data_IF_535801504256
#
_entry.id   IF_535801504256
#
_cell.length_a   1.000
_cell.length_b   1.000
_cell.length_c   1.000
_cell.angle_alpha   90.00
_cell.angle_beta   90.00
_cell.angle_gamma   90.00
#
_symmetry.space_group_name_H-M   'P 1'
#
loop_
_entity.id
_entity.type
_entity.pdbx_description
1 polymer ?
#
# COMPACT_ATOMS: atom_id res chain seq x y z
N UNK A 1 -20.94 24.30 -32.62
CA UNK A 1 -22.23 23.39 -32.09
C UNK A 1 -21.53 22.34 -31.29
N UNK A 2 -20.45 21.64 -31.53
CA UNK A 2 -20.46 20.59 -31.36
C UNK A 2 -19.84 20.40 -29.75
N UNK A 3 -18.50 21.57 -29.49
CA UNK A 3 -18.65 21.64 -28.05
C UNK A 3 -19.20 22.26 -27.07
N UNK A 4 -20.39 23.20 -27.73
CA UNK A 4 -21.19 23.57 -26.71
C UNK A 4 -22.44 22.38 -26.05
N UNK A 5 -22.49 21.23 -27.25
CA UNK A 5 -23.37 20.12 -26.99
C UNK A 5 -22.81 19.64 -26.00
N UNK A 6 -21.18 19.25 -26.14
CA UNK A 6 -20.44 18.63 -25.35
C UNK A 6 -20.23 18.94 -23.37
N UNK A 7 -20.35 20.05 -23.58
CA UNK A 7 -20.17 20.82 -22.07
C UNK A 7 -21.36 20.65 -21.62
N UNK A 8 -22.72 21.15 -22.21
CA UNK A 8 -23.94 20.92 -21.82
C UNK A 8 -24.45 19.75 -21.25
N UNK A 9 -24.04 18.34 -22.25
CA UNK A 9 -23.64 17.27 -21.88
C UNK A 9 -23.20 17.16 -20.24
N UNK A 10 -22.01 17.46 -20.07
CA UNK A 10 -21.58 16.94 -19.39
C UNK A 10 -22.02 17.57 -17.84
N UNK A 11 -22.53 18.84 -17.92
CA UNK A 11 -23.24 19.25 -16.84
C UNK A 11 -24.31 18.82 -16.45
N UNK A 12 -25.29 18.16 -17.42
CA UNK A 12 -26.40 17.21 -17.03
C UNK A 12 -26.33 16.08 -16.58
N UNK A 13 -25.23 15.49 -17.37
CA UNK A 13 -25.50 13.69 -16.84
C UNK A 13 -25.50 13.82 -15.62
N UNK A 14 -26.48 12.90 -14.78
CA UNK A 14 -26.27 12.83 -13.54
C UNK A 14 -25.63 11.51 -13.48
N UNK A 15 -25.53 11.05 -12.21
CA UNK A 15 -24.78 9.72 -12.58
C UNK A 15 -26.34 8.92 -12.13
N UNK A 16 -26.28 7.37 -13.11
CA UNK A 16 -27.12 6.86 -13.00
C UNK A 16 -26.80 5.09 -12.50
N UNK A 17 -27.40 4.37 -12.46
CA UNK A 17 -27.47 2.64 -11.88
C UNK A 17 -26.60 2.75 -13.61
N UNK A 18 -27.28 2.74 -14.27
CA UNK A 18 -26.63 2.34 -15.91
C UNK A 18 -25.10 3.24 -16.18
N UNK A 19 -25.14 4.40 -15.52
CA UNK A 19 -23.62 5.28 -15.88
C UNK A 19 -23.25 5.54 -14.67
N UNK A 20 -22.90 4.74 -13.71
CA UNK A 20 -22.37 4.62 -12.09
C UNK A 20 -21.18 6.06 -12.61
N UNK A 21 -21.04 6.68 -11.38
CA UNK A 21 -19.72 7.80 -11.04
C UNK A 21 -19.00 6.94 -10.24
N UNK A 22 -17.81 6.70 -10.79
CA UNK A 22 -16.53 6.07 -10.23
C UNK A 22 -15.93 7.10 -8.86
N UNK A 23 -15.59 6.39 -7.51
CA UNK A 23 -15.52 6.68 -6.47
C UNK A 23 -14.10 6.31 -6.09
N UNK A 24 -13.59 6.55 -5.08
CA UNK A 24 -12.20 6.13 -4.89
C UNK A 24 -12.27 5.97 -3.25
N UNK A 25 -11.59 5.07 -2.56
CA UNK A 25 -11.32 5.38 -1.09
C UNK A 25 -10.54 4.03 -0.84
N UNK A 26 -9.97 4.25 0.12
CA UNK A 26 -8.60 3.28 0.89
C UNK A 26 -8.41 3.34 2.61
N UNK A 27 -8.58 2.32 3.15
CA UNK A 27 -8.00 2.55 4.78
C UNK A 27 -6.47 2.64 4.73
N UNK A 28 -5.75 3.14 5.39
CA UNK A 28 -4.45 2.68 5.81
C UNK A 28 -3.96 2.77 6.85
N UNK A 29 -3.94 1.23 7.64
CA UNK A 29 -2.81 1.92 9.24
C UNK A 29 -1.04 1.91 9.12
N UNK A 30 -1.16 2.60 9.91
CA UNK A 30 0.71 2.84 10.37
C UNK A 30 0.68 2.00 11.86
N UNK A 31 1.03 0.75 12.06
CA UNK A 31 0.87 -0.31 13.23
C UNK A 31 2.25 0.40 13.93
N UNK A 32 3.46 0.82 13.56
CA UNK A 32 4.76 1.49 14.40
C UNK A 32 3.47 2.70 15.30
N UNK A 33 2.83 3.61 14.76
CA UNK A 33 2.74 4.90 14.79
C UNK A 33 1.27 5.10 15.83
N UNK A 34 0.54 3.69 15.37
CA UNK A 34 -0.68 3.62 15.84
C UNK A 34 -1.95 4.98 15.17
N UNK A 35 -1.16 5.13 14.03
CA UNK A 35 -2.11 6.32 13.11
C UNK A 35 -2.96 5.67 12.01
N UNK A 36 -3.94 5.63 11.72
CA UNK A 36 -4.83 5.58 10.81
C UNK A 36 -5.36 6.79 9.71
N UNK A 37 -5.56 6.46 8.36
CA UNK A 37 -5.70 7.79 7.75
C UNK A 37 -6.84 7.65 6.09
N UNK A 38 -7.88 7.77 5.56
CA UNK A 38 -8.70 7.63 4.36
C UNK A 38 -7.97 8.17 3.89
N UNK A 39 -8.15 7.38 2.62
CA UNK A 39 -7.27 8.16 1.51
C UNK A 39 -7.87 8.03 -0.04
N UNK A 40 -7.55 9.25 -0.90
CA UNK A 40 -8.40 9.30 -1.87
C UNK A 40 -7.27 9.73 -3.58
N UNK A 41 -6.97 9.02 -4.20
CA UNK A 41 -6.58 9.73 -5.88
C UNK A 41 -7.16 10.63 -6.36
N UNK A 42 -8.58 10.75 -5.62
CA UNK A 42 -9.61 11.90 -6.46
C UNK A 42 -9.30 13.24 -5.74
N UNK A 43 -9.35 14.34 -6.94
CA UNK A 43 -9.32 15.69 -6.52
C UNK A 43 -9.71 16.23 -5.21
N UNK A 44 -10.73 15.22 -4.72
CA UNK A 44 -11.33 16.31 -4.13
C UNK A 44 -12.91 14.91 -3.03
N UNK A 45 -13.37 15.29 -2.06
CA UNK A 45 -14.65 14.36 -1.81
C UNK A 45 -15.82 14.59 -2.64
N UNK A 46 -16.34 13.04 -3.10
CA UNK A 46 -17.48 13.34 -4.11
C UNK A 46 -18.71 13.39 -2.09
N UNK A 47 -20.09 12.88 -3.01
CA UNK A 47 -20.91 12.76 -2.02
C UNK A 47 -21.22 11.37 -0.98
N UNK A 48 -20.18 10.46 -1.95
CA UNK A 48 -20.32 9.40 -0.96
C UNK A 48 -19.18 9.51 0.40
N UNK A 49 -17.65 9.87 -0.74
CA UNK A 49 -16.89 9.97 0.25
C UNK A 49 -16.74 11.13 1.32
N UNK A 50 -17.26 11.95 1.28
CA UNK A 50 -17.62 13.28 2.12
C UNK A 50 -17.86 13.17 3.50
N UNK A 51 -18.07 11.15 4.00
CA UNK A 51 -18.37 10.53 5.19
C UNK A 51 -16.74 10.42 5.92
N UNK A 52 -16.10 10.46 5.04
CA UNK A 52 -14.45 9.96 5.20
C UNK A 52 -13.04 11.39 5.45
N UNK A 53 -14.02 12.70 4.25
CA UNK A 53 -13.28 13.55 4.22
C UNK A 53 -14.31 14.70 4.63
N UNK A 54 -14.34 14.76 5.68
CA UNK A 54 -15.17 16.13 6.58
C UNK A 54 -14.05 17.41 6.62
N UNK A 55 -13.16 17.20 6.27
CA UNK A 55 -11.59 18.82 6.48
C UNK A 55 -10.72 17.88 5.84
N UNK A 56 -10.66 17.37 4.43
CA UNK A 56 -9.56 16.68 3.85
C UNK A 56 -8.17 17.52 3.72
N UNK A 57 -6.71 17.04 3.68
CA UNK A 57 -5.87 17.61 2.97
C UNK A 57 -5.49 17.02 2.04
N UNK A 58 -5.07 17.67 1.00
CA UNK A 58 -4.43 17.54 -0.56
C UNK A 58 -2.99 17.31 -0.42
N UNK A 59 -2.08 16.80 -0.37
CA UNK A 59 -1.04 16.71 -0.31
C UNK A 59 0.10 15.19 -0.08
N UNK A 60 1.44 15.32 -0.37
CA UNK A 60 2.13 14.19 -0.29
C UNK A 60 2.04 13.47 1.22
N UNK A 61 2.22 12.40 1.33
CA UNK A 61 2.07 11.62 2.56
C UNK A 61 3.15 10.22 2.81
N UNK A 62 4.62 10.99 2.84
CA UNK A 62 5.87 10.23 2.69
C UNK A 62 5.68 9.20 4.00
N UNK A 63 5.11 9.09 5.20
CA UNK A 63 5.27 8.95 6.39
C UNK A 63 4.43 7.32 5.74
N UNK A 64 3.62 7.56 4.87
CA UNK A 64 2.73 6.20 4.39
C UNK A 64 2.86 5.78 2.86
N UNK A 65 3.23 6.75 2.15
CA UNK A 65 3.76 6.00 0.93
C UNK A 65 5.06 6.47 0.52
N UNK A 66 6.14 5.77 1.13
CA UNK A 66 7.55 6.17 0.83
C UNK A 66 7.74 6.04 -1.00
N UNK A 67 8.33 7.00 -1.21
CA UNK A 67 8.62 7.18 -2.73
C UNK A 67 7.30 7.65 -3.43
N UNK A 68 6.23 8.23 -2.98
CA UNK A 68 5.60 8.61 -3.76
C UNK A 68 5.53 10.10 -3.39
N UNK A 69 5.98 10.82 -4.50
CA UNK A 69 5.66 12.46 -4.52
C UNK A 69 4.01 13.10 -5.17
N UNK A 70 3.00 12.63 -5.78
CA UNK A 70 2.24 12.96 -6.33
C UNK A 70 1.37 13.03 -5.00
N UNK A 71 0.26 14.05 -5.21
CA UNK A 71 -0.76 14.52 -3.70
C UNK A 71 -1.61 13.89 -3.79
N UNK A 72 -1.67 12.81 -2.61
CA UNK A 72 -3.49 12.27 -2.42
C UNK A 72 -3.96 12.95 -1.06
N UNK A 73 -5.50 12.82 -1.72
CA UNK A 73 -6.58 13.37 -0.83
C UNK A 73 -6.52 12.65 0.47
N UNK A 74 -6.48 12.96 1.80
CA UNK A 74 -5.98 12.11 2.95
C UNK A 74 -6.54 13.16 4.42
N UNK A 75 -7.36 12.14 5.08
CA UNK A 75 -7.49 12.59 6.45
C UNK A 75 -7.81 11.65 7.52
N UNK A 76 -7.05 12.25 8.25
CA UNK A 76 -7.20 11.23 9.66
C UNK A 76 -8.24 10.07 9.83
N UNK A 77 -8.06 9.04 10.38
CA UNK A 77 -9.48 7.71 10.63
C UNK A 77 -8.54 7.45 11.66
N UNK A 78 -10.32 6.98 12.54
CA UNK A 78 -10.25 6.18 13.88
C UNK A 78 -9.23 5.08 13.38
N UNK A 79 -8.47 4.79 14.40
CA UNK A 79 -7.95 3.46 14.60
C UNK A 79 -8.77 2.33 14.78
N UNK A 80 -8.29 1.46 13.77
CA UNK A 80 -9.26 0.07 14.28
C UNK A 80 -7.80 -0.92 14.71
N UNK A 81 -8.79 -1.76 15.27
CA UNK A 81 -7.81 -3.01 15.91
C UNK A 81 -7.27 -3.90 14.43
N UNK A 82 -6.35 -3.45 14.15
CA UNK A 82 -5.92 -4.62 12.82
C UNK A 82 -4.80 -5.08 13.18
N UNK A 83 -4.46 -6.15 12.97
CA UNK A 83 -3.24 -7.08 13.52
C UNK A 83 -2.04 -6.57 11.72
N UNK A 84 -1.50 -6.48 11.81
CA UNK A 84 -0.14 -6.38 11.05
C UNK A 84 0.56 -7.24 10.68
N UNK A 85 1.43 -7.38 9.45
CA UNK A 85 2.29 -8.15 8.72
C UNK A 85 3.09 -8.51 9.80
N UNK A 86 3.87 -10.02 9.85
CA UNK A 86 5.39 -10.16 10.52
C UNK A 86 6.33 -10.01 9.81
N UNK A 87 7.25 -9.79 10.25
CA UNK A 87 8.54 -10.68 9.55
C UNK A 87 9.38 -11.10 10.49
N UNK A 88 9.58 -12.17 10.59
CA UNK A 88 10.45 -13.18 11.26
C UNK A 88 11.63 -13.75 10.46
N UNK A 89 12.84 -13.47 11.70
CA UNK A 89 14.59 -13.87 10.89
C UNK A 89 14.57 -15.37 10.91
N UNK A 90 14.20 -15.95 9.75
CA UNK A 90 14.79 -17.74 9.76
C UNK A 90 16.05 -18.09 9.76
N UNK A 91 17.27 -17.00 8.91
CA UNK A 91 18.46 -17.34 9.77
C UNK A 91 19.37 -15.96 9.56
N UNK A 92 20.27 -15.67 9.84
CA UNK A 92 20.88 -14.24 10.08
C UNK A 92 22.51 -14.61 9.89
N UNK A 93 23.32 -14.44 8.63
CA UNK A 93 24.85 -15.21 8.57
C UNK A 93 25.81 -13.87 8.02
N UNK A 94 26.78 -13.54 8.88
CA UNK A 94 27.54 -12.75 8.61
C UNK A 94 28.54 -13.26 7.71
N UNK A 95 28.93 -13.24 6.78
CA UNK A 95 29.88 -13.43 5.79
C UNK A 95 31.24 -12.66 5.49
N UNK A 96 32.30 -12.62 4.93
CA UNK A 96 33.68 -12.04 4.61
C UNK A 96 33.02 -10.93 3.65
N UNK A 97 31.44 -11.33 2.78
CA UNK A 97 31.11 -10.44 1.78
C UNK A 97 30.11 -9.65 1.83
N UNK A 98 30.09 -9.59 3.17
CA UNK A 98 28.26 -9.20 3.93
C UNK A 98 27.65 -9.60 4.83
N UNK A 99 26.68 -9.70 4.67
CA UNK A 99 25.55 -10.57 5.57
C UNK A 99 24.47 -11.31 4.60
N UNK A 100 24.33 -12.37 4.82
CA UNK A 100 22.98 -12.86 4.22
C UNK A 100 21.78 -13.09 5.64
N UNK A 101 20.19 -12.63 5.07
CA UNK A 101 19.29 -12.56 6.01
C UNK A 101 18.33 -13.39 5.25
N UNK A 102 17.43 -14.15 5.72
CA UNK A 102 16.72 -15.13 5.43
C UNK A 102 15.36 -14.56 6.44
N UNK A 103 14.36 -14.02 5.46
CA UNK A 103 13.33 -13.66 6.44
C UNK A 103 11.38 -14.13 6.37
N UNK A 104 11.29 -15.04 6.96
CA UNK A 104 9.61 -15.07 6.69
C UNK A 104 8.59 -13.79 6.97
N UNK A 105 8.27 -13.40 5.78
CA UNK A 105 7.19 -12.47 6.07
C UNK A 105 5.57 -12.94 5.65
N UNK A 106 4.81 -13.09 6.99
CA UNK A 106 3.22 -13.15 6.83
C UNK A 106 2.18 -12.26 7.10
N UNK A 107 1.38 -12.54 6.25
CA UNK A 107 0.29 -11.72 6.54
C UNK A 107 -0.42 -12.02 8.28
N UNK A 108 -0.73 -11.20 8.63
CA UNK A 108 -1.83 -11.33 9.84
C UNK A 108 -3.14 -11.74 9.79
N UNK A 109 -3.90 -11.03 8.41
CA UNK A 109 -5.03 -10.95 8.15
C UNK A 109 -5.59 -11.88 7.65
N UNK A 110 -6.73 -11.88 7.39
CA UNK A 110 -7.71 -12.88 6.60
C UNK A 110 -7.86 -12.25 5.17
N UNK A 111 -8.06 -12.82 3.89
CA UNK A 111 -8.38 -12.07 2.86
C UNK A 111 -7.26 -11.03 2.25
N UNK A 112 -5.88 -11.52 2.67
CA UNK A 112 -4.99 -10.37 2.72
C UNK A 112 -4.57 -10.80 0.94
N UNK A 113 -4.07 -10.10 -0.17
CA UNK A 113 -4.13 -10.37 -1.53
C UNK A 113 -3.39 -9.96 -1.95
N UNK A 114 -2.32 -9.15 -1.43
CA UNK A 114 -0.68 -8.99 -1.32
C UNK A 114 -0.01 -8.35 -0.16
N UNK A 115 1.44 -8.92 -0.63
CA UNK A 115 2.31 -8.40 0.42
C UNK A 115 3.38 -7.49 -0.48
N UNK A 116 3.51 -6.03 0.23
CA UNK A 116 4.25 -5.11 0.06
C UNK A 116 5.54 -5.20 0.51
N UNK A 117 6.59 -5.77 0.39
CA UNK A 117 8.14 -4.91 1.55
C UNK A 117 8.59 -3.84 0.54
N UNK A 118 9.21 -2.91 1.43
CA UNK A 118 9.99 -1.89 1.00
C UNK A 118 11.11 -1.31 1.71
N UNK A 119 12.28 -0.93 1.27
CA UNK A 119 13.45 -1.31 2.19
C UNK A 119 14.08 0.31 1.37
N UNK A 120 15.04 1.11 2.19
CA UNK A 120 16.42 2.00 1.82
C UNK A 120 16.82 1.22 0.57
N UNK A 121 17.42 1.82 -0.60
CA UNK A 121 18.85 1.39 -1.72
C UNK A 121 19.68 1.02 -0.73
N UNK A 122 20.21 -0.23 -0.14
CA UNK A 122 21.59 -0.80 -0.13
C UNK A 122 21.91 -1.34 -1.06
N UNK A 123 23.61 -1.49 -0.66
CA UNK A 123 24.05 -2.37 -1.35
C UNK A 123 23.60 -4.18 -1.52
N UNK A 124 23.30 -4.40 -2.64
CA UNK A 124 22.50 -6.04 -2.38
C UNK A 124 23.20 -6.66 -3.30
N UNK A 125 24.23 -7.59 -3.14
CA UNK A 125 24.84 -8.83 -3.90
C UNK A 125 23.70 -9.69 -4.76
N UNK A 126 22.69 -9.56 -4.24
CA UNK A 126 21.54 -10.77 -4.69
C UNK A 126 20.27 -10.56 -3.71
N UNK A 127 19.05 -10.82 -4.23
CA UNK A 127 17.74 -10.96 -3.55
C UNK A 127 17.05 -12.41 -4.36
N UNK A 128 16.24 -13.27 -3.46
CA UNK A 128 15.35 -14.07 -3.38
C UNK A 128 14.25 -14.33 -3.10
N UNK A 129 13.35 -14.34 -3.78
CA UNK A 129 11.37 -14.36 -3.50
C UNK A 129 11.12 -15.56 -3.74
N UNK A 130 10.61 -15.93 -2.70
CA UNK A 130 9.35 -17.21 -2.71
C UNK A 130 11.01 -18.22 -3.43
N UNK A 131 11.94 -18.27 -3.31
CA UNK A 131 13.20 -19.50 -3.99
C UNK A 131 13.23 -18.94 -5.21
N UNK A 132 13.22 -17.86 -5.71
CA UNK A 132 13.38 -17.00 -7.14
C UNK A 132 14.09 -16.31 -7.03
N UNK A 133 15.30 -16.37 -7.57
CA UNK A 133 16.23 -15.17 -7.64
C UNK A 133 15.67 -13.97 -8.85
N UNK A 134 16.09 -12.58 -8.44
CA UNK A 134 15.26 -11.55 -8.71
C UNK A 134 16.76 -10.71 -9.16
N UNK A 135 15.96 -10.51 -11.05
CA UNK A 135 17.13 -10.20 -11.96
C UNK A 135 17.95 -8.67 -11.03
N UNK A 136 19.50 -8.55 -10.97
CA UNK A 136 20.11 -7.55 -10.70
C UNK A 136 19.59 -5.91 -11.21
N UNK A 137 19.15 -5.92 -12.66
CA UNK A 137 18.66 -4.85 -13.19
C UNK A 137 17.16 -4.12 -12.46
N UNK A 138 16.93 -5.02 -11.70
CA UNK A 138 15.38 -4.36 -10.75
C UNK A 138 15.59 -4.66 -9.71
N UNK A 139 16.54 -4.74 -9.01
CA UNK A 139 17.11 -4.10 -7.51
C UNK A 139 17.28 -2.81 -7.38
N UNK A 140 18.08 -2.01 -8.69
CA UNK A 140 18.17 -0.74 -8.82
C UNK A 140 16.84 0.25 -8.65
N UNK A 141 17.34 1.09 -7.80
CA UNK A 141 16.22 1.82 -7.29
C UNK A 141 16.90 3.80 -7.96
N UNK A 142 16.19 4.40 -8.46
CA UNK A 142 16.25 5.78 -8.69
C UNK A 142 15.39 6.86 -7.50
N UNK A 143 14.72 6.40 -6.87
CA UNK A 143 13.82 7.44 -6.06
C UNK A 143 14.80 7.10 -4.36
N UNK A 144 16.13 5.72 -4.23
CA UNK A 144 16.25 5.92 -2.98
C UNK A 144 15.65 4.87 -1.78
N UNK A 145 14.68 4.17 -2.49
CA UNK A 145 13.63 3.23 -1.76
C UNK A 145 12.86 2.02 -2.98
N UNK A 146 13.54 0.69 -2.76
CA UNK A 146 13.21 -0.39 -3.22
C UNK A 146 11.96 -0.74 -2.78
N UNK A 147 11.33 -1.35 -3.66
CA UNK A 147 10.00 -2.02 -3.59
C UNK A 147 9.58 -3.49 -4.33
N UNK A 148 9.11 -4.26 -3.37
CA UNK A 148 8.82 -5.78 -3.86
C UNK A 148 7.05 -5.66 -3.42
N UNK A 149 6.40 -5.90 -4.47
CA UNK A 149 5.07 -6.67 -4.37
C UNK A 149 4.68 -7.93 -4.76
N UNK A 150 4.45 -8.76 -3.26
CA UNK A 150 3.99 -10.35 -3.76
C UNK A 150 2.39 -10.37 -3.79
N UNK A 151 1.90 -11.29 -4.74
CA UNK A 151 0.54 -11.04 -5.20
C UNK A 151 -0.10 -12.68 -4.55
N UNK A 152 -1.19 -12.63 -3.90
CA UNK A 152 -1.63 -14.16 -3.25
C UNK A 152 -0.80 -14.55 -2.18
N UNK A 153 -0.30 -14.06 -0.92
CA UNK A 153 0.71 -14.65 -0.41
C UNK A 153 0.06 -16.05 0.23
N UNK A 154 -1.03 -16.20 0.43
CA UNK A 154 -2.18 -17.07 1.36
C UNK A 154 -1.26 -17.10 2.44
N UNK A 155 -1.81 -17.52 3.66
CA UNK A 155 -1.72 -17.29 5.07
C UNK A 155 -0.12 -17.64 5.37
N UNK A 156 0.36 -18.39 4.37
CA UNK A 156 2.10 -18.91 4.74
C UNK A 156 3.15 -17.66 4.96
N UNK A 157 2.48 -17.18 3.82
CA UNK A 157 3.26 -15.72 3.48
C UNK A 157 4.50 -16.18 2.11
N UNK A 158 5.51 -15.37 2.08
CA UNK A 158 6.86 -15.90 1.81
C UNK A 158 8.42 -15.64 2.50
N UNK A 159 9.21 -16.54 1.84
CA UNK A 159 10.18 -16.40 2.63
C UNK A 159 11.11 -15.53 1.20
N UNK A 160 11.42 -14.55 1.78
CA UNK A 160 12.70 -13.66 1.29
C UNK A 160 13.90 -13.41 1.73
N UNK A 161 15.53 -13.72 0.95
CA UNK A 161 16.42 -13.94 0.92
C UNK A 161 17.06 -12.28 0.37
N UNK A 162 18.07 -12.06 1.04
CA UNK A 162 18.84 -10.37 1.16
C UNK A 162 20.04 -10.97 1.53
N UNK A 163 20.82 -10.67 0.42
CA UNK A 163 22.13 -10.79 0.10
C UNK A 163 22.88 -9.59 0.42
N UNK A 164 23.19 -8.30 1.40
CA UNK A 164 23.59 -7.68 1.65
C UNK A 164 25.46 -7.79 1.22
N UNK A 165 25.74 -6.55 0.56
CA UNK A 165 26.96 -6.06 0.78
C UNK A 165 27.56 -6.00 2.08
N UNK A 166 29.13 -5.71 2.35
CA UNK A 166 29.86 -5.32 3.44
C UNK A 166 29.25 -4.10 3.73
N UNK A 167 29.08 -3.02 2.98
CA UNK A 167 28.54 -1.20 3.60
C UNK A 167 26.97 -1.49 4.54
N UNK A 168 26.11 -2.06 3.95
CA UNK A 168 24.89 -1.88 4.75
C UNK A 168 24.55 -3.17 5.53
N UNK A 169 25.30 -4.13 5.75
CA UNK A 169 25.22 -5.46 6.48
C UNK A 169 24.34 -5.38 7.84
N UNK A 170 25.44 -4.19 8.71
CA UNK A 170 24.84 -4.27 9.44
C UNK A 170 23.33 -3.51 10.31
N UNK A 171 22.59 -3.13 9.50
CA UNK A 171 21.27 -2.43 9.47
C UNK A 171 20.20 -2.91 8.38
N UNK A 172 19.16 -3.59 7.99
CA UNK A 172 18.43 -3.63 6.97
C UNK A 172 16.43 -3.07 7.97
N UNK A 173 16.54 -1.99 7.28
CA UNK A 173 14.83 -1.50 7.41
C UNK A 173 14.04 -2.24 6.38
N UNK A 174 13.36 -2.94 6.87
CA UNK A 174 12.03 -3.12 6.37
C UNK A 174 10.61 -2.65 6.88
N UNK A 175 9.75 -2.37 5.77
CA UNK A 175 8.77 -2.02 5.53
C UNK A 175 7.81 -2.99 5.44
N UNK A 176 6.92 -3.90 5.89
CA UNK A 176 6.27 -4.50 5.56
C UNK A 176 4.53 -4.02 5.58
N UNK A 177 3.79 -3.83 4.50
CA UNK A 177 2.32 -3.87 4.07
C UNK A 177 1.36 -4.79 3.66
N UNK A 178 0.60 -5.25 4.02
CA UNK A 178 -0.36 -6.46 3.75
C UNK A 178 -1.69 -5.34 3.02
N UNK A 179 -2.38 -5.60 2.43
CA UNK A 179 -3.36 -5.34 1.38
C UNK A 179 -4.58 -6.45 1.28
N UNK A 180 -5.86 -5.79 1.30
CA UNK A 180 -6.83 -6.81 1.49
C UNK A 180 -8.19 -5.89 0.85
N UNK A 181 -8.68 -6.84 0.31
CA UNK A 181 -10.09 -6.21 -0.61
C UNK A 181 -11.40 -5.44 0.59
N UNK A 182 -11.76 -4.86 0.27
CA UNK A 182 -12.61 -4.22 1.07
C UNK A 182 -12.59 -2.79 1.65
N UNK A 183 -13.20 -2.15 2.10
CA UNK A 183 -13.05 -1.23 3.68
C UNK A 183 -12.99 -2.33 4.54
N UNK A 184 -12.48 -2.03 5.98
CA UNK A 184 -13.00 -2.54 6.85
C UNK A 184 -13.81 -2.46 7.98
N UNK A 185 -14.39 -3.96 8.06
CA UNK A 185 -16.36 -3.79 8.54
C UNK A 185 -16.26 -2.92 10.10
N UNK A 186 -15.18 -2.92 10.46
CA UNK A 186 -14.95 -2.54 11.92
C UNK A 186 -15.49 -0.44 11.70
N UNK A 187 -14.61 -0.21 10.80
CA UNK A 187 -15.31 1.33 10.03
C UNK A 187 -16.75 1.67 9.79
N UNK A 188 -17.71 0.48 10.08
CA UNK A 188 -19.26 1.02 9.91
C UNK A 188 -19.66 1.93 8.62
N UNK A 189 -18.78 1.43 7.67
CA UNK A 189 -18.80 2.78 6.73
C UNK A 189 -20.24 2.40 5.83
N UNK A 190 -21.06 4.06 5.34
CA UNK A 190 -22.25 3.68 4.68
C UNK A 190 -22.11 2.80 3.33
N UNK A 191 -23.20 2.23 2.69
CA UNK A 191 -22.63 1.11 1.17
C UNK A 191 -22.65 1.84 0.66
N UNK A 192 -21.84 2.07 -0.58
CA UNK A 192 -22.14 2.67 -1.92
C UNK A 192 -23.07 2.66 -2.48
N UNK A 193 -24.33 3.95 -2.57
CA UNK A 193 -25.20 4.35 -3.53
C UNK A 193 -25.19 3.49 -5.21
N UNK A 194 -26.50 2.79 -5.69
CA UNK A 194 -26.27 1.96 -7.07
C UNK A 194 -25.69 3.13 -7.55
N UNK A 195 -26.04 4.13 -7.94
CA UNK A 195 -25.43 5.06 -8.94
C UNK A 195 -24.29 4.98 -9.01
N UNK A 196 -23.17 4.92 -7.76
CA UNK A 196 -21.60 4.35 -7.98
C UNK A 196 -21.00 3.38 -7.82
N UNK A 197 -19.63 3.39 -8.46
CA UNK A 197 -18.83 2.40 -8.21
C UNK A 197 -17.50 2.13 -8.09
N UNK A 198 -16.75 1.71 -7.59
CA UNK A 198 -15.25 1.67 -7.01
C UNK A 198 -14.51 1.86 -8.39
N UNK A 199 -13.65 3.35 -8.34
CA UNK A 199 -12.94 3.14 -9.08
C UNK A 199 -11.88 2.38 -9.22
N UNK A 200 -11.60 1.38 -10.42
CA UNK A 200 -10.23 0.82 -10.81
C UNK A 200 -9.05 1.29 -9.94
N UNK A 201 -8.29 0.26 -9.84
CA UNK A 201 -6.73 0.68 -9.49
C UNK A 201 -6.00 -0.17 -8.29
N UNK A 202 -5.25 -0.32 -7.97
CA UNK A 202 -4.62 -0.67 -6.80
C UNK A 202 -4.96 -0.99 -5.33
N UNK A 203 -4.87 0.37 -5.11
CA UNK A 203 -5.48 0.99 -4.11
C UNK A 203 -7.02 0.90 -3.32
N UNK A 204 -7.58 1.12 -4.86
CA UNK A 204 -9.18 0.98 -4.52
C UNK A 204 -10.02 0.24 -3.60
N UNK A 205 -10.98 0.72 -2.87
CA UNK A 205 -11.64 0.11 -1.84
C UNK A 205 -11.15 -1.31 -0.96
N UNK A 206 -9.71 -0.92 -0.93
CA UNK A 206 -8.84 -1.33 0.21
C UNK A 206 -8.28 -1.78 1.35
N UNK A 207 -7.86 -2.08 2.30
CA UNK A 207 -7.60 -2.11 3.72
C UNK A 207 -6.32 -2.25 3.33
N UNK A 208 -5.06 -1.96 4.26
CA UNK A 208 -3.68 -1.67 3.80
C UNK A 208 -3.32 -1.61 5.89
N UNK A 209 -2.16 -2.65 6.43
CA UNK A 209 -1.90 -2.32 7.74
C UNK A 209 -0.54 -2.44 7.32
N UNK A 210 0.49 -1.10 7.66
CA UNK A 210 1.68 -1.06 7.47
C UNK A 210 2.59 -1.37 8.98
N UNK A 211 3.84 -2.22 9.01
CA UNK A 211 4.44 -2.48 9.81
C UNK A 211 6.58 -2.59 9.69
N UNK A 212 7.08 -1.19 10.27
CA UNK A 212 8.22 -1.38 10.18
C UNK A 212 9.32 -1.78 11.01
N UNK A 213 10.21 -2.89 10.37
CA UNK A 213 10.85 -3.72 10.97
C UNK A 213 12.49 -3.21 11.05
N UNK A 214 13.36 -3.38 12.35
CA UNK A 214 15.07 -3.44 12.18
C UNK A 214 15.31 -4.22 12.21
N UNK A 215 16.12 -4.99 11.45
CA UNK A 215 16.80 -6.23 11.33
C UNK A 215 18.76 -6.35 10.70
#
# INVERSE_FOLDING_TARGET
>A
MALGALAAGHATSRPTAEHPQQTHVFYTLDANRGQAYWLSSMAGPDAWTRQFFSAPTVGPLPELLPGVTLPVLHQGAPRLALAPPTVTVLADTTLPTGRRLRLQVRPARPGVVSLRLSWPSVQLNGLRVAGHAVAPALLVSSTGYNGLTFLAPGPQGLVVEFDLGPGDAKRLQITAKDRSLGLPAEAKTQPLPANMVAAPGYNSFTTQVTKRFQL
#
